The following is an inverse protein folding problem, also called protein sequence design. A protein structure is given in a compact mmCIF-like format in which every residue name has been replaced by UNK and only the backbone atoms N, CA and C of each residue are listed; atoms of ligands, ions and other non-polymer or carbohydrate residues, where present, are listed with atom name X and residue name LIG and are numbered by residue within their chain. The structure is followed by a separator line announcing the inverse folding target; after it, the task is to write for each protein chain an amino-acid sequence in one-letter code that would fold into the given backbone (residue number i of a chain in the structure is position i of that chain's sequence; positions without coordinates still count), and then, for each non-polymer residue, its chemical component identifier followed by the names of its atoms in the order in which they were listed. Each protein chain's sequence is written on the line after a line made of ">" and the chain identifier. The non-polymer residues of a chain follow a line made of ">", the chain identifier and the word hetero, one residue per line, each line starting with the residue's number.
data_IF_575740826305
#
_entry.id   IF_575740826305
#
_cell.length_a   1.000
_cell.length_b   1.000
_cell.length_c   1.000
_cell.angle_alpha   90.00
_cell.angle_beta   90.00
_cell.angle_gamma   90.00
#
_symmetry.space_group_name_H-M   'P 1'
#
loop_
_entity.id
_entity.type
_entity.pdbx_description
1 polymer ?
#
# COMPACT_ATOMS: atom_id res chain seq x y z
N UNK A 1 -42.37 -81.17 -16.30
CA UNK A 1 -41.53 -80.66 -15.94
C UNK A 1 -40.83 -79.19 -16.56
N UNK A 2 -41.52 -78.04 -16.04
CA UNK A 2 -41.27 -77.11 -16.74
C UNK A 2 -39.49 -76.56 -16.51
N UNK A 3 -38.57 -76.49 -17.46
CA UNK A 3 -37.40 -76.42 -17.23
C UNK A 3 -37.15 -74.71 -16.52
N UNK A 4 -36.62 -74.67 -15.67
CA UNK A 4 -36.19 -73.20 -14.94
C UNK A 4 -35.31 -72.27 -15.68
N UNK A 5 -35.15 -70.96 -16.28
CA UNK A 5 -34.51 -70.25 -17.02
C UNK A 5 -33.19 -70.44 -16.22
N UNK A 6 -32.12 -70.75 -17.39
CA UNK A 6 -30.53 -70.77 -17.01
C UNK A 6 -30.14 -69.77 -16.38
N UNK A 7 -28.77 -69.79 -15.35
CA UNK A 7 -28.21 -68.68 -14.38
C UNK A 7 -27.43 -67.90 -15.44
N UNK A 8 -27.54 -68.02 -16.52
CA UNK A 8 -27.16 -66.53 -17.64
C UNK A 8 -28.31 -65.74 -17.80
N UNK A 9 -29.22 -66.95 -18.19
CA UNK A 9 -30.68 -65.65 -17.73
C UNK A 9 -30.81 -64.93 -16.85
N UNK A 10 -30.69 -64.98 -15.68
CA UNK A 10 -31.33 -64.74 -14.30
C UNK A 10 -30.03 -63.58 -14.23
N UNK A 11 -28.67 -63.89 -14.59
CA UNK A 11 -27.64 -62.57 -14.64
C UNK A 11 -28.19 -61.84 -15.46
N UNK A 12 -28.45 -62.18 -16.82
CA UNK A 12 -28.80 -60.76 -17.93
C UNK A 12 -30.71 -60.58 -17.41
N UNK A 13 -31.12 -60.77 -17.12
CA UNK A 13 -32.30 -60.45 -16.10
C UNK A 13 -31.87 -59.23 -15.36
N UNK A 14 -30.94 -59.62 -13.98
CA UNK A 14 -30.87 -58.26 -13.32
C UNK A 14 -29.73 -57.99 -13.53
N UNK A 15 -29.01 -57.49 -14.63
CA UNK A 15 -28.04 -56.59 -15.49
C UNK A 15 -29.01 -55.57 -15.74
N UNK A 16 -30.30 -55.84 -16.68
CA UNK A 16 -30.72 -55.12 -17.20
C UNK A 16 -32.12 -54.58 -16.86
N UNK A 17 -32.42 -55.24 -15.14
CA UNK A 17 -33.41 -54.50 -14.55
C UNK A 17 -33.21 -53.09 -14.55
N UNK A 18 -33.95 -52.50 -14.49
CA UNK A 18 -34.01 -50.81 -14.11
C UNK A 18 -35.06 -50.21 -13.31
N UNK A 19 -34.92 -50.26 -11.90
CA UNK A 19 -36.00 -49.74 -10.89
C UNK A 19 -36.58 -48.45 -11.30
N UNK A 20 -37.46 -48.41 -11.29
CA UNK A 20 -37.90 -46.69 -11.30
C UNK A 20 -39.23 -46.54 -10.01
N UNK A 21 -39.08 -45.39 -9.69
CA UNK A 21 -40.11 -44.79 -8.46
C UNK A 21 -41.69 -44.90 -8.96
N UNK A 22 -42.37 -45.86 -8.13
CA UNK A 22 -43.77 -45.67 -8.67
C UNK A 22 -44.44 -44.23 -8.48
N UNK A 23 -44.99 -43.29 -8.98
CA UNK A 23 -44.87 -41.68 -9.49
C UNK A 23 -46.33 -41.90 -8.92
N UNK A 24 -47.38 -41.24 -8.25
CA UNK A 24 -48.55 -40.72 -7.90
C UNK A 24 -48.82 -39.70 -8.42
N UNK A 25 -50.42 -39.53 -9.35
CA UNK A 25 -50.44 -38.29 -9.77
C UNK A 25 -51.33 -37.50 -9.50
N UNK A 26 -51.54 -36.85 -8.12
CA UNK A 26 -52.51 -36.24 -7.45
C UNK A 26 -52.80 -34.96 -8.06
N UNK A 27 -53.71 -34.85 -8.76
CA UNK A 27 -54.84 -33.99 -9.55
C UNK A 27 -55.57 -33.06 -8.63
N UNK A 28 -54.52 -31.95 -7.95
CA UNK A 28 -55.16 -31.04 -7.31
C UNK A 28 -54.37 -29.93 -7.55
N UNK A 29 -55.56 -28.53 -7.93
CA UNK A 29 -55.30 -26.85 -8.65
C UNK A 29 -53.97 -26.13 -7.53
N UNK A 30 -54.39 -26.40 -5.95
CA UNK A 30 -53.58 -25.64 -5.16
C UNK A 30 -52.04 -25.99 -4.84
N UNK A 31 -51.90 -27.26 -5.24
CA UNK A 31 -51.14 -27.88 -4.87
C UNK A 31 -49.97 -28.00 -5.96
N UNK A 32 -50.59 -28.32 -7.01
CA UNK A 32 -49.77 -27.74 -8.54
C UNK A 32 -49.21 -26.14 -8.70
N UNK A 33 -50.31 -25.67 -8.11
CA UNK A 33 -50.03 -23.90 -8.52
C UNK A 33 -48.96 -23.35 -7.75
N UNK A 34 -48.67 -24.16 -5.93
CA UNK A 34 -47.87 -23.94 -4.90
C UNK A 34 -46.12 -25.21 -5.67
N UNK A 35 -46.14 -25.70 -6.08
CA UNK A 35 -45.24 -26.46 -6.67
C UNK A 35 -44.86 -25.64 -8.33
N UNK A 36 -45.69 -25.05 -8.99
CA UNK A 36 -44.56 -24.62 -10.20
C UNK A 36 -44.16 -23.24 -9.59
N UNK A 37 -44.78 -22.19 -8.68
CA UNK A 37 -44.37 -21.07 -8.01
C UNK A 37 -43.88 -21.55 -7.26
N UNK A 38 -42.81 -22.40 -6.60
CA UNK A 38 -41.70 -22.84 -5.93
C UNK A 38 -40.80 -22.96 -7.12
N UNK A 39 -40.83 -23.72 -8.03
CA UNK A 39 -40.21 -24.39 -9.39
C UNK A 39 -39.51 -22.60 -10.21
N UNK A 40 -40.09 -22.42 -10.23
CA UNK A 40 -40.40 -20.72 -10.61
C UNK A 40 -39.18 -19.65 -10.06
N UNK A 41 -39.74 -19.99 -8.48
CA UNK A 41 -39.18 -19.26 -8.11
C UNK A 41 -37.03 -19.67 -7.53
N UNK A 42 -37.05 -21.09 -7.54
CA UNK A 42 -35.79 -21.36 -7.72
C UNK A 42 -35.25 -21.82 -9.58
N UNK A 43 -36.06 -21.47 -10.28
CA UNK A 43 -34.92 -21.41 -11.92
C UNK A 43 -34.81 -20.12 -11.63
N UNK A 44 -35.87 -19.17 -11.42
CA UNK A 44 -35.64 -17.72 -11.55
C UNK A 44 -34.25 -17.26 -10.14
N UNK A 45 -34.33 -17.65 -9.29
CA UNK A 45 -32.77 -17.68 -8.82
C UNK A 45 -31.97 -17.91 -9.14
N UNK A 46 -31.47 -19.49 -9.68
CA UNK A 46 -30.62 -19.93 -10.41
C UNK A 46 -30.04 -19.38 -11.40
N UNK A 47 -31.58 -18.69 -12.27
CA UNK A 47 -30.68 -18.15 -13.85
C UNK A 47 -30.13 -16.26 -13.23
N UNK A 48 -31.36 -15.63 -12.39
CA UNK A 48 -31.02 -14.08 -12.33
C UNK A 48 -29.88 -14.24 -11.34
N UNK A 49 -29.86 -14.78 -9.86
CA UNK A 49 -28.80 -14.69 -9.20
C UNK A 49 -27.45 -15.60 -9.47
N UNK A 50 -27.77 -16.28 -9.72
CA UNK A 50 -26.09 -17.74 -9.90
C UNK A 50 -25.91 -17.20 -11.09
N UNK A 51 -26.53 -17.45 -12.49
CA UNK A 51 -25.97 -17.06 -13.57
C UNK A 51 -25.96 -15.96 -14.05
N UNK A 52 -26.82 -14.97 -13.71
CA UNK A 52 -26.26 -13.25 -14.33
C UNK A 52 -25.64 -12.86 -13.62
N UNK A 53 -26.25 -12.73 -12.26
CA UNK A 53 -25.84 -11.31 -11.40
C UNK A 53 -23.82 -11.76 -10.81
N UNK A 54 -23.58 -13.15 -10.04
CA UNK A 54 -22.53 -13.75 -9.80
C UNK A 54 -21.59 -14.07 -11.34
N UNK A 55 -22.23 -13.79 -12.36
CA UNK A 55 -21.67 -14.43 -13.61
C UNK A 55 -21.22 -16.12 -13.26
N UNK A 56 -22.02 -17.36 -12.91
CA UNK A 56 -21.51 -18.25 -12.73
C UNK A 56 -21.36 -19.00 -13.78
N UNK A 57 -21.62 -18.68 -15.19
CA UNK A 57 -21.04 -19.22 -16.45
C UNK A 57 -19.56 -18.79 -16.43
N UNK A 58 -19.34 -17.77 -16.23
CA UNK A 58 -17.79 -17.92 -16.48
C UNK A 58 -16.78 -18.78 -15.67
N UNK A 59 -15.89 -18.64 -15.89
CA UNK A 59 -13.98 -19.21 -15.38
C UNK A 59 -13.85 -17.88 -14.65
N UNK A 60 -13.11 -18.03 -13.44
CA UNK A 60 -12.39 -16.44 -13.03
C UNK A 60 -10.76 -17.04 -12.56
N UNK A 61 -9.93 -16.06 -12.85
CA UNK A 61 -8.73 -16.36 -12.84
C UNK A 61 -7.81 -15.50 -11.77
N UNK A 62 -6.74 -15.67 -11.03
CA UNK A 62 -6.07 -15.05 -10.01
C UNK A 62 -5.14 -14.30 -11.29
N UNK A 63 -4.81 -12.69 -10.90
CA UNK A 63 -3.65 -12.21 -11.90
C UNK A 63 -2.58 -12.12 -11.11
N UNK A 64 -1.31 -12.06 -12.04
CA UNK A 64 -0.45 -12.37 -11.69
C UNK A 64 -0.05 -10.95 -12.09
N UNK A 65 0.38 -9.78 -11.09
CA UNK A 65 0.84 -8.68 -11.54
C UNK A 65 2.08 -8.03 -10.99
N UNK A 66 2.91 -6.94 -12.22
CA UNK A 66 4.32 -6.56 -11.90
C UNK A 66 4.02 -4.97 -12.45
N UNK A 67 4.17 -4.13 -10.97
CA UNK A 67 4.21 -2.72 -10.99
C UNK A 67 5.72 -2.32 -10.88
N UNK A 68 5.83 -1.18 -11.71
CA UNK A 68 7.18 -0.24 -11.39
C UNK A 68 6.88 1.23 -11.36
N UNK A 69 7.58 1.75 -11.01
CA UNK A 69 6.96 3.10 -10.56
C UNK A 69 8.64 4.15 -11.01
N UNK A 70 8.37 5.41 -11.59
CA UNK A 70 9.17 6.25 -12.03
C UNK A 70 8.57 8.15 -11.89
N UNK A 71 9.13 8.42 -10.60
CA UNK A 71 9.00 9.72 -10.32
C UNK A 71 9.56 10.86 -10.74
N UNK A 72 8.92 11.89 -10.76
CA UNK A 72 9.25 12.83 -11.63
C UNK A 72 9.15 14.43 -10.93
N UNK A 73 10.07 15.10 -10.59
CA UNK A 73 10.09 16.44 -9.90
C UNK A 73 10.86 17.14 -9.31
N UNK A 74 11.19 18.13 -8.93
CA UNK A 74 12.56 18.56 -8.37
C UNK A 74 11.78 20.06 -7.37
N UNK A 75 12.52 19.81 -6.38
CA UNK A 75 12.18 21.29 -5.31
C UNK A 75 13.15 22.06 -4.57
N UNK A 76 12.40 23.25 -4.08
CA UNK A 76 13.63 24.39 -3.78
C UNK A 76 12.93 25.10 -3.05
N UNK A 77 13.04 24.74 -1.53
CA UNK A 77 12.03 24.79 -0.40
C UNK A 77 12.02 26.18 -0.22
N UNK A 78 13.02 27.80 -0.77
CA UNK A 78 13.29 28.54 -0.80
C UNK A 78 13.09 29.19 0.57
N UNK A 79 13.64 28.76 2.10
CA UNK A 79 13.10 29.33 3.21
C UNK A 79 14.95 29.42 3.85
N UNK A 80 14.99 30.27 4.78
CA UNK A 80 16.09 31.33 5.49
C UNK A 80 16.02 30.63 6.66
N UNK A 81 15.40 30.12 7.40
CA UNK A 81 14.80 29.37 8.91
C UNK A 81 15.52 27.87 8.80
N UNK A 82 15.79 27.31 7.27
CA UNK A 82 16.27 25.97 7.70
C UNK A 82 17.93 26.01 6.87
N UNK A 83 18.54 26.94 6.94
CA UNK A 83 20.22 26.51 6.75
C UNK A 83 20.36 26.26 5.44
N UNK A 84 20.96 25.27 5.60
CA UNK A 84 22.06 24.05 4.35
C UNK A 84 20.51 23.44 3.65
N UNK A 85 19.76 22.95 4.16
CA UNK A 85 18.47 22.49 3.44
C UNK A 85 17.96 23.43 2.75
N UNK A 86 17.69 25.03 2.70
CA UNK A 86 17.93 25.72 1.55
C UNK A 86 18.66 25.38 0.06
N UNK A 87 18.57 24.06 -0.68
CA UNK A 87 18.82 23.59 -1.39
C UNK A 87 18.45 23.20 -2.50
N UNK A 88 18.57 22.62 -3.98
CA UNK A 88 17.70 22.29 -4.60
C UNK A 88 18.01 20.92 -4.37
N UNK A 89 16.48 20.11 -4.51
CA UNK A 89 16.52 18.93 -4.10
C UNK A 89 15.99 18.08 -5.53
N UNK A 90 16.77 17.20 -5.86
CA UNK A 90 16.07 16.15 -7.10
C UNK A 90 15.69 14.62 -6.22
N UNK A 91 14.92 13.86 -7.50
CA UNK A 91 14.64 13.08 -7.21
C UNK A 91 15.47 11.51 -6.31
N UNK A 92 17.01 11.86 -7.03
CA UNK A 92 18.43 11.18 -6.48
C UNK A 92 18.35 11.36 -4.95
N UNK A 93 18.12 12.72 -5.02
CA UNK A 93 18.52 12.94 -3.10
C UNK A 93 17.27 12.73 -2.26
N UNK A 94 15.62 12.36 -3.36
CA UNK A 94 15.07 12.47 -2.69
C UNK A 94 13.89 10.84 -2.00
N UNK A 95 14.51 10.29 -2.75
CA UNK A 95 13.91 9.00 -3.51
C UNK A 95 14.79 7.90 -2.38
N UNK A 96 14.56 7.26 -1.24
CA UNK A 96 15.29 6.12 -0.34
C UNK A 96 14.00 5.07 -0.21
N UNK A 97 14.54 3.51 -0.59
CA UNK A 97 15.41 3.50 -1.86
C UNK A 97 15.13 3.77 -3.36
N UNK A 98 15.72 4.32 -4.30
CA UNK A 98 15.58 4.19 -5.84
C UNK A 98 14.60 3.45 -6.17
N UNK A 99 14.68 1.92 -5.76
CA UNK A 99 13.94 1.02 -6.19
C UNK A 99 13.56 0.20 -5.08
N UNK A 100 12.35 0.25 -5.06
CA UNK A 100 11.15 -0.65 -3.98
C UNK A 100 10.47 -1.45 -5.18
N UNK A 101 9.54 -2.48 -4.48
CA UNK A 101 9.00 -3.50 -5.07
C UNK A 101 7.52 -3.02 -4.63
N UNK A 102 6.54 -2.65 -5.79
CA UNK A 102 5.29 -2.19 -5.46
C UNK A 102 5.06 -1.02 -4.24
N UNK A 103 6.16 -0.26 -4.38
CA UNK A 103 6.40 0.64 -3.07
C UNK A 103 7.53 1.54 -3.66
N UNK A 104 7.38 2.36 -2.82
CA UNK A 104 8.40 3.84 -3.35
C UNK A 104 8.37 4.87 -2.45
N UNK A 105 9.43 5.69 -1.69
CA UNK A 105 9.40 6.48 -0.78
C UNK A 105 9.43 7.70 -1.35
N UNK A 106 8.88 8.89 -0.36
CA UNK A 106 9.29 10.21 -0.89
C UNK A 106 9.36 11.33 0.52
N UNK A 107 11.06 11.80 0.47
CA UNK A 107 10.90 12.56 1.65
C UNK A 107 9.96 14.28 1.25
N UNK A 108 9.09 14.13 2.63
CA UNK A 108 8.47 15.42 2.87
C UNK A 108 9.15 16.55 3.75
N UNK A 109 9.50 16.07 4.67
CA UNK A 109 10.35 16.70 5.77
C UNK A 109 12.04 15.76 6.30
N UNK A 110 12.48 16.55 7.02
CA UNK A 110 13.57 16.05 6.74
C UNK A 110 14.69 16.73 8.32
N UNK A 111 15.47 16.11 9.07
CA UNK A 111 16.49 16.46 10.02
C UNK A 111 17.68 15.99 9.37
N UNK A 112 18.88 16.62 9.33
CA UNK A 112 20.48 16.19 8.95
C UNK A 112 21.10 16.87 10.07
N UNK A 113 21.96 15.90 10.83
CA UNK A 113 22.94 15.74 11.57
C UNK A 113 24.41 15.66 10.43
N UNK A 114 24.88 16.49 10.42
CA UNK A 114 26.29 16.54 9.50
C UNK A 114 27.56 15.78 10.21
N UNK A 115 28.51 15.31 10.15
CA UNK A 115 29.65 15.04 10.45
C UNK A 115 29.78 14.14 11.43
N UNK A 116 28.97 13.22 11.70
CA UNK A 116 28.91 12.40 12.64
C UNK A 116 29.89 11.51 12.69
N UNK A 117 30.83 11.25 13.68
CA UNK A 117 32.21 10.41 13.88
C UNK A 117 31.97 9.87 15.10
N UNK A 118 33.19 8.64 15.61
CA UNK A 118 32.44 7.55 16.87
C UNK A 118 33.28 8.45 17.81
N UNK A 119 32.96 9.20 18.46
CA UNK A 119 33.58 10.06 19.33
C UNK A 119 32.86 9.99 20.83
N UNK A 120 33.05 10.79 22.00
CA UNK A 120 32.36 11.09 23.10
C UNK A 120 31.31 12.65 22.85
N UNK A 121 30.43 12.65 23.15
CA UNK A 121 29.68 13.59 23.75
C UNK A 121 28.25 13.81 24.19
N UNK A 122 27.60 14.52 24.47
CA UNK A 122 26.72 14.74 25.56
C UNK A 122 25.15 14.22 24.67
N UNK A 123 24.27 13.26 24.87
CA UNK A 123 23.64 12.63 24.89
C UNK A 123 21.98 13.09 25.02
N UNK A 124 21.31 12.98 23.21
CA UNK A 124 19.48 13.92 23.65
C UNK A 124 19.26 14.23 24.37
N UNK A 125 18.04 15.17 25.06
CA UNK A 125 17.56 15.47 26.56
C UNK A 125 16.63 14.66 26.36
N UNK A 126 15.93 14.64 25.28
CA UNK A 126 14.46 13.73 24.95
C UNK A 126 14.24 12.47 24.98
N UNK A 127 15.29 11.82 25.01
CA UNK A 127 14.85 10.37 25.27
C UNK A 127 14.86 9.74 26.24
N UNK A 128 13.92 8.69 26.36
CA UNK A 128 12.94 7.79 27.26
C UNK A 128 13.28 7.74 28.29
N UNK A 129 15.09 7.83 28.74
CA UNK A 129 15.41 7.78 29.96
C UNK A 129 16.37 8.99 30.76
N UNK A 130 15.76 9.38 32.15
CA UNK A 130 16.71 10.01 32.31
C UNK A 130 18.01 10.50 32.51
N UNK A 131 18.34 11.20 31.53
CA UNK A 131 19.97 11.64 31.24
C UNK A 131 20.08 12.56 31.82
N UNK A 132 19.65 13.69 32.02
CA UNK A 132 19.78 14.99 33.11
C UNK A 132 20.85 14.40 34.05
N UNK A 133 21.72 15.36 33.90
CA UNK A 133 22.78 15.27 35.01
C UNK A 133 23.52 16.69 35.39
N UNK A 134 23.81 16.61 36.36
CA UNK A 134 24.95 17.87 36.41
C UNK A 134 26.43 17.67 37.11
N UNK A 135 27.58 18.60 36.71
CA UNK A 135 28.43 18.04 37.06
C UNK A 135 28.97 17.36 38.50
N UNK A 136 27.91 17.59 39.31
CA UNK A 136 28.36 17.23 40.89
C UNK A 136 27.18 16.23 41.51
N UNK A 137 26.31 15.81 40.29
CA UNK A 137 25.53 14.37 40.63
C UNK A 137 25.30 13.63 39.23
N UNK A 138 26.62 12.85 38.89
CA UNK A 138 26.26 12.03 37.97
C UNK A 138 25.57 10.71 38.69
N UNK A 139 24.73 10.39 39.01
CA UNK A 139 24.24 8.86 39.53
C UNK A 139 22.91 8.40 38.23
N UNK A 140 22.77 9.45 37.48
CA UNK A 140 22.03 8.84 36.45
C UNK A 140 22.61 8.45 35.61
N UNK A 141 23.84 8.55 35.44
CA UNK A 141 24.82 8.19 34.41
C UNK A 141 25.78 7.08 34.62
N UNK A 142 25.67 5.64 34.68
CA UNK A 142 26.28 4.84 35.11
C UNK A 142 26.92 4.25 33.94
N UNK A 143 28.61 4.54 34.41
CA UNK A 143 29.89 4.67 33.24
C UNK A 143 29.23 2.52 32.96
N UNK A 144 29.30 2.76 31.50
CA UNK A 144 29.35 1.52 31.15
C UNK A 144 27.74 1.07 30.30
N UNK A 145 26.64 1.78 31.37
CA UNK A 145 25.58 1.53 30.41
C UNK A 145 25.00 2.26 29.29
N UNK A 146 24.35 1.31 28.79
CA UNK A 146 23.47 1.16 27.55
C UNK A 146 22.39 1.74 27.70
N UNK A 147 22.07 2.90 27.15
CA UNK A 147 20.19 3.07 27.21
C UNK A 147 19.95 2.86 25.52
N UNK A 148 18.91 1.42 25.85
CA UNK A 148 18.21 1.06 24.41
C UNK A 148 17.35 1.87 23.49
N UNK A 149 16.80 2.81 24.08
CA UNK A 149 16.49 4.11 23.16
C UNK A 149 17.59 5.29 22.95
N UNK A 150 18.76 5.33 23.60
CA UNK A 150 19.95 6.50 22.91
C UNK A 150 20.29 6.13 22.45
N UNK A 151 21.65 6.61 22.29
CA UNK A 151 22.37 6.98 20.80
C UNK A 151 24.04 6.62 21.41
N UNK A 152 24.60 6.14 22.55
CA UNK A 152 25.08 5.58 23.32
C UNK A 152 25.68 4.65 24.38
N UNK A 153 26.76 4.97 24.61
CA UNK A 153 27.39 3.85 26.17
C UNK A 153 27.29 5.23 26.92
N UNK A 154 27.16 5.21 27.88
CA UNK A 154 27.30 6.33 29.13
C UNK A 154 29.08 5.74 29.17
N UNK A 155 29.78 7.42 29.85
CA UNK A 155 31.10 7.18 29.69
C UNK A 155 31.06 7.28 31.76
N UNK A 156 30.10 7.61 32.46
CA UNK A 156 29.81 8.40 33.52
C UNK A 156 30.34 9.58 33.84
N UNK A 157 30.11 10.62 33.00
CA UNK A 157 30.73 11.58 33.25
C UNK A 157 29.16 12.41 32.62
N UNK A 158 28.82 13.86 33.14
CA UNK A 158 28.08 14.62 32.37
C UNK A 158 28.53 15.84 31.61
N UNK A 159 28.19 16.23 29.92
CA UNK A 159 28.17 17.18 29.20
C UNK A 159 27.61 17.97 29.12
N UNK A 160 28.04 19.40 28.57
CA UNK A 160 26.70 20.28 27.95
C UNK A 160 26.13 19.55 26.86
N UNK A 161 24.58 19.62 26.94
CA UNK A 161 24.53 19.36 25.23
C UNK A 161 24.02 21.10 24.40
N UNK A 162 23.80 21.97 25.47
CA UNK A 162 23.71 23.48 25.33
C UNK A 162 23.78 24.34 26.78
N UNK A 163 23.96 25.74 26.30
CA UNK A 163 24.00 26.39 27.58
C UNK A 163 23.28 26.19 28.82
N UNK A 164 22.32 25.67 28.57
CA UNK A 164 21.52 25.83 29.80
C UNK A 164 21.05 24.03 30.42
N UNK A 165 21.60 23.22 29.37
CA UNK A 165 21.08 21.80 29.33
C UNK A 165 22.21 20.28 29.72
N UNK A 166 22.52 20.17 30.76
CA UNK A 166 23.68 18.89 30.69
C UNK A 166 22.99 17.82 30.55
N UNK A 167 23.55 16.78 30.07
CA UNK A 167 23.15 15.46 29.80
C UNK A 167 24.45 14.38 30.02
N UNK A 168 24.50 13.31 30.27
CA UNK A 168 25.14 12.33 30.22
C UNK A 168 26.30 12.58 28.95
N UNK A 169 27.41 12.45 29.78
CA UNK A 169 28.30 12.28 28.50
C UNK A 169 28.51 10.40 27.94
N UNK A 170 27.90 10.58 26.55
CA UNK A 170 28.32 9.22 25.68
C UNK A 170 29.37 9.14 24.68
N UNK A 171 29.83 7.47 24.58
CA UNK A 171 30.64 7.04 23.32
C UNK A 171 29.81 6.77 22.21
N UNK A 172 29.54 7.22 21.08
CA UNK A 172 29.04 6.96 19.92
C UNK A 172 28.71 7.91 18.68
N UNK A 173 27.84 8.40 17.88
CA UNK A 173 28.48 9.17 16.81
C UNK A 173 27.66 10.34 17.10
N UNK A 174 29.06 11.01 17.43
CA UNK A 174 28.90 12.60 17.59
C UNK A 174 28.51 13.12 16.47
N UNK A 175 28.46 14.73 16.90
CA UNK A 175 27.32 14.93 17.13
C UNK A 175 25.66 14.37 17.28
N UNK A 176 25.33 14.31 18.37
CA UNK A 176 23.77 13.76 18.33
C UNK A 176 22.99 14.48 17.45
N UNK A 177 21.73 14.20 17.10
CA UNK A 177 20.53 14.98 16.47
C UNK A 177 20.39 16.14 17.48
N UNK A 178 19.95 17.30 16.90
CA UNK A 178 20.11 18.27 17.43
C UNK A 178 18.28 18.84 17.71
N UNK A 179 17.63 18.23 17.22
CA UNK A 179 15.98 18.45 17.32
C UNK A 179 15.28 17.31 17.66
N UNK A 180 14.34 16.81 18.12
CA UNK A 180 13.60 15.43 18.16
C UNK A 180 12.17 15.92 17.21
N UNK A 181 11.99 17.01 16.81
CA UNK A 181 10.78 17.04 16.05
C UNK A 181 10.98 17.79 14.23
N UNK A 182 10.58 17.36 13.44
CA UNK A 182 11.49 17.75 12.36
C UNK A 182 10.44 19.35 11.99
N UNK A 183 11.10 20.02 10.76
CA UNK A 183 10.91 21.63 10.96
C UNK A 183 9.09 21.63 10.45
N UNK A 184 8.77 22.76 11.01
CA UNK A 184 6.61 23.27 10.78
C UNK A 184 6.75 24.69 10.33
N UNK A 185 6.81 24.72 8.89
CA UNK A 185 5.53 23.92 7.99
C UNK A 185 6.82 22.64 7.47
N UNK A 186 7.11 21.52 6.68
CA UNK A 186 7.68 20.53 6.01
C UNK A 186 8.24 21.02 5.04
N UNK A 187 9.71 20.60 4.96
CA UNK A 187 10.96 21.50 4.38
C UNK A 187 10.32 20.98 2.87
N UNK A 188 10.13 20.05 2.25
CA UNK A 188 10.05 19.91 0.89
C UNK A 188 7.74 19.92 0.57
N UNK A 189 7.27 20.80 0.77
CA UNK A 189 5.89 20.79 0.94
C UNK A 189 5.96 20.73 -0.82
N UNK A 190 6.61 21.55 -1.72
CA UNK A 190 6.43 21.76 -3.28
C UNK A 190 6.93 20.53 -4.00
N UNK A 191 7.08 19.19 -2.89
CA UNK A 191 6.70 18.02 -3.40
C UNK A 191 5.59 17.17 -3.49
N UNK A 192 4.40 18.48 -3.44
CA UNK A 192 2.72 18.05 -3.78
C UNK A 192 2.83 18.02 -5.12
N UNK A 193 3.63 18.91 -5.65
CA UNK A 193 3.26 18.92 -7.51
C UNK A 193 4.21 17.95 -8.36
N UNK A 194 5.36 17.10 -7.53
CA UNK A 194 5.49 15.98 -7.99
C UNK A 194 4.76 14.46 -8.57
N UNK A 195 5.14 14.22 -9.94
CA UNK A 195 4.57 13.54 -11.04
C UNK A 195 5.10 12.10 -10.40
N UNK A 196 3.91 11.05 -10.65
CA UNK A 196 4.69 9.60 -10.30
C UNK A 196 4.24 8.65 -11.73
N UNK A 197 4.74 8.21 -12.36
CA UNK A 197 4.23 7.36 -13.86
C UNK A 197 4.55 5.88 -13.15
N UNK A 198 2.96 5.12 -13.16
CA UNK A 198 3.05 3.84 -12.86
C UNK A 198 2.90 2.96 -13.95
N UNK A 199 4.08 2.14 -13.87
CA UNK A 199 4.08 0.73 -15.39
C UNK A 199 3.39 -0.43 -14.44
N UNK A 200 2.40 -0.66 -15.02
CA UNK A 200 1.64 -1.83 -14.26
C UNK A 200 1.15 -2.85 -15.85
N UNK A 201 1.85 -4.35 -15.41
CA UNK A 201 1.54 -4.92 -16.13
C UNK A 201 1.27 -6.08 -15.93
N UNK A 202 -0.19 -6.61 -16.24
CA UNK A 202 -0.83 -7.89 -15.81
C UNK A 202 -1.22 -8.90 -16.44
N UNK A 203 -1.39 -10.22 -16.23
CA UNK A 203 -1.50 -11.14 -16.79
C UNK A 203 -2.19 -12.75 -16.31
N UNK A 204 -3.06 -12.42 -16.48
CA UNK A 204 -4.30 -13.50 -16.49
C UNK A 204 -3.47 -15.57 -16.89
N UNK A 205 -3.00 -16.22 -16.60
CA UNK A 205 -2.17 -17.18 -17.02
C UNK A 205 -3.42 -18.05 -17.69
N UNK A 206 -4.35 -18.42 -16.58
CA UNK A 206 -5.38 -19.61 -17.04
C UNK A 206 -5.91 -19.27 -18.31
N UNK A 207 -5.91 -17.69 -18.83
CA UNK A 207 -6.39 -17.15 -20.35
C UNK A 207 -5.69 -16.95 -21.19
N UNK A 208 -4.71 -16.79 -20.63
CA UNK A 208 -3.22 -16.44 -21.71
C UNK A 208 -3.74 -14.89 -22.05
N UNK A 209 -3.93 -14.27 -21.05
CA UNK A 209 -4.09 -12.70 -21.39
C UNK A 209 -3.61 -12.20 -20.49
N UNK A 210 -2.50 -11.11 -21.02
CA UNK A 210 -1.70 -9.93 -20.35
C UNK A 210 -2.04 -8.55 -21.26
N UNK A 211 -1.92 -7.42 -20.15
CA UNK A 211 -2.05 -6.22 -20.59
C UNK A 211 -1.34 -5.48 -19.54
N UNK A 212 -1.23 -4.01 -20.60
CA UNK A 212 -0.56 -2.95 -19.15
C UNK A 212 -1.60 -2.35 -19.77
N UNK A 213 -1.61 -0.89 -18.46
CA UNK A 213 -2.30 0.56 -18.01
C UNK A 213 -1.43 1.14 -19.00
N UNK A 214 -0.65 1.20 -19.39
CA UNK A 214 -0.38 2.34 -20.60
C UNK A 214 -0.51 1.20 -22.03
N UNK A 215 -2.10 2.25 -22.88
CA UNK A 215 -2.18 1.20 -24.37
C UNK A 215 -1.15 1.31 -25.32
N UNK A 216 -0.87 0.34 -25.67
CA UNK A 216 -0.17 0.62 -27.16
C UNK A 216 -0.66 1.58 -27.96
N UNK A 217 -1.73 1.99 -27.79
CA UNK A 217 -2.56 3.12 -29.10
C UNK A 217 -1.97 4.27 -28.80
N UNK A 218 -1.60 4.42 -27.38
CA UNK A 218 -0.99 5.80 -27.08
C UNK A 218 -0.41 6.92 -27.66
N UNK A 219 -0.84 7.82 -28.30
CA UNK A 219 0.21 9.25 -29.01
C UNK A 219 1.00 9.25 -27.82
N UNK A 220 2.94 9.53 -28.53
CA UNK A 220 3.95 9.23 -27.47
C UNK A 220 3.27 10.92 -27.12
N UNK A 221 2.54 12.18 -27.89
CA UNK A 221 2.41 13.24 -27.10
C UNK A 221 1.21 13.21 -25.72
N UNK A 222 0.49 12.44 -25.67
CA UNK A 222 -0.71 12.21 -24.87
C UNK A 222 0.46 11.93 -23.47
N UNK A 223 1.30 10.67 -23.65
CA UNK A 223 1.85 10.46 -21.88
C UNK A 223 2.85 11.85 -21.34
N UNK A 224 3.22 12.73 -22.28
CA UNK A 224 3.86 13.80 -21.78
C UNK A 224 3.02 14.74 -21.04
N UNK A 225 2.05 14.63 -21.48
CA UNK A 225 0.68 15.66 -21.06
C UNK A 225 -0.69 15.36 -20.02
N UNK A 226 -1.23 14.46 -20.25
CA UNK A 226 -1.77 13.23 -19.56
C UNK A 226 -1.72 13.67 -18.05
N UNK A 227 -2.43 13.63 -16.87
CA UNK A 227 -2.49 13.66 -15.77
C UNK A 227 -3.87 12.93 -15.49
N UNK A 228 -3.66 12.57 -14.26
CA UNK A 228 -4.99 11.69 -13.66
C UNK A 228 -5.53 12.38 -13.40
N UNK A 229 -7.13 12.41 -13.33
CA UNK A 229 -8.07 13.12 -12.56
C UNK A 229 -9.51 11.59 -13.09
N UNK A 230 -10.11 11.84 -11.91
CA UNK A 230 -11.40 10.41 -11.94
C UNK A 230 -12.00 11.48 -11.77
N UNK A 231 -12.23 12.73 -12.42
CA UNK A 231 -13.75 12.76 -13.08
C UNK A 231 -13.54 13.02 -15.05
N UNK A 232 -12.62 13.16 -15.27
CA UNK A 232 -12.09 13.25 -16.27
C UNK A 232 -12.77 11.69 -17.19
N UNK A 233 -13.79 11.92 -18.42
CA UNK A 233 -13.57 10.16 -19.19
C UNK A 233 -12.51 9.69 -19.76
N UNK A 234 -11.33 10.19 -20.08
CA UNK A 234 -10.12 9.60 -20.52
C UNK A 234 -8.75 10.09 -19.84
N UNK A 235 -9.11 10.79 -18.88
CA UNK A 235 -7.74 10.99 -17.89
C UNK A 235 -7.96 10.26 -16.99
N UNK A 236 -9.21 9.67 -16.45
CA UNK A 236 -8.69 8.78 -15.26
C UNK A 236 -8.09 7.67 -15.57
N UNK A 237 -7.69 7.12 -16.67
CA UNK A 237 -7.08 5.87 -17.30
C UNK A 237 -5.23 6.79 -17.28
N UNK A 238 -5.16 7.71 -17.08
CA UNK A 238 -4.12 8.08 -17.46
C UNK A 238 -3.10 8.25 -15.84
N UNK A 239 -2.05 7.63 -16.32
CA UNK A 239 -0.93 6.64 -15.25
C UNK A 239 -0.18 7.63 -14.74
N UNK A 240 0.12 8.59 -15.14
CA UNK A 240 0.80 10.05 -14.74
C UNK A 240 0.02 10.56 -13.60
N UNK A 241 0.54 10.57 -11.77
CA UNK A 241 -0.34 11.12 -10.80
C UNK A 241 0.43 11.88 -10.27
N UNK A 242 -0.18 13.11 -9.60
CA UNK A 242 0.32 14.28 -9.09
C UNK A 242 -0.04 14.07 -7.58
N UNK A 243 1.00 14.01 -6.77
CA UNK A 243 0.87 13.84 -5.50
C UNK A 243 -0.06 14.30 -4.80
N UNK A 244 -0.13 15.36 -4.83
CA UNK A 244 -1.63 16.04 -4.19
C UNK A 244 -2.97 16.01 -4.79
N UNK A 245 -3.08 15.31 -5.66
CA UNK A 245 -4.22 15.06 -6.58
C UNK A 245 -3.96 13.44 -6.20
N UNK A 246 -3.46 12.49 -5.61
CA UNK A 246 -3.62 11.27 -4.96
C UNK A 246 -3.94 11.50 -3.71
N UNK A 247 -3.15 12.48 -2.93
CA UNK A 247 -3.68 12.55 -1.14
C UNK A 247 -4.97 12.87 -0.93
N UNK A 248 -5.16 13.99 -2.30
CA UNK A 248 -6.97 14.82 -2.43
C UNK A 248 -8.21 13.84 -2.77
N UNK A 249 -7.66 12.76 -3.47
CA UNK A 249 -8.92 11.42 -3.92
C UNK A 249 -8.92 10.66 -2.35
N UNK A 250 -7.84 10.80 -1.45
CA UNK A 250 -8.07 9.78 -0.44
C UNK A 250 -8.79 10.74 0.71
N UNK A 251 -9.23 11.72 0.52
CA UNK A 251 -9.73 13.14 1.71
C UNK A 251 -8.32 13.02 2.51
N UNK A 252 -7.40 13.41 2.13
CA UNK A 252 -6.25 14.02 2.86
C UNK A 252 -5.60 15.42 2.69
N UNK A 253 -4.97 15.56 3.59
CA UNK A 253 -4.43 16.80 3.24
C UNK A 253 -2.83 16.75 3.10
N UNK A 254 -2.46 17.11 1.81
CA UNK A 254 -0.84 17.10 1.37
C UNK A 254 0.26 17.72 2.75
N UNK A 255 -0.20 18.77 3.51
CA UNK A 255 0.70 19.62 3.81
C UNK A 255 1.18 19.03 5.76
N UNK A 256 -0.20 18.55 5.79
CA UNK A 256 -0.32 17.93 7.46
C UNK A 256 0.47 16.49 7.39
N UNK A 257 0.09 15.76 6.00
CA UNK A 257 0.88 14.57 5.72
C UNK A 257 2.20 14.66 5.35
N UNK A 258 2.87 15.70 5.21
CA UNK A 258 4.38 16.16 4.53
C UNK A 258 4.68 16.37 5.85
N UNK A 259 4.55 16.94 6.85
CA UNK A 259 4.90 17.31 8.81
C UNK A 259 5.11 16.38 9.15
N UNK A 260 4.46 14.79 9.59
CA UNK A 260 4.98 13.89 10.06
C UNK A 260 5.08 13.07 9.26
N UNK A 261 5.17 12.60 7.64
CA UNK A 261 4.78 11.78 7.18
C UNK A 261 3.41 10.86 7.29
N UNK A 262 3.26 9.86 6.35
CA UNK A 262 2.71 8.70 6.39
C UNK A 262 2.13 7.56 5.44
N UNK A 263 1.16 6.47 5.49
CA UNK A 263 1.75 5.37 4.34
C UNK A 263 0.43 5.72 3.78
N UNK A 264 0.32 5.61 2.15
CA UNK A 264 -0.51 6.22 0.75
C UNK A 264 -0.27 4.64 0.46
N UNK A 265 -1.70 4.29 0.23
CA UNK A 265 -1.61 2.99 -0.52
C UNK A 265 -2.61 3.31 -1.72
N UNK A 266 -2.04 2.98 -3.46
CA UNK A 266 -2.44 3.16 -4.42
C UNK A 266 -2.91 1.73 -5.00
N UNK A 267 -4.46 1.94 -5.02
CA UNK A 267 -5.07 0.45 -5.67
C UNK A 267 -5.54 0.38 -7.44
N UNK A 268 -5.09 -0.59 -7.87
CA UNK A 268 -5.03 -0.76 -9.52
C UNK A 268 -6.05 -1.58 -9.46
N UNK A 269 -7.20 -1.26 -10.16
CA UNK A 269 -8.10 -2.68 -9.96
C UNK A 269 -8.50 -2.65 -11.24
N UNK A 270 -8.49 -4.37 -11.51
CA UNK A 270 -8.63 -5.11 -12.66
C UNK A 270 -9.59 -5.92 -13.19
N UNK A 271 -10.73 -5.20 -12.84
CA UNK A 271 -12.39 -6.25 -13.57
C UNK A 271 -12.52 -6.25 -14.67
N UNK A 272 -11.90 -7.33 -15.50
CA UNK A 272 -12.66 -7.52 -16.50
C UNK A 272 -12.83 -8.72 -16.97
N UNK A 273 -13.80 -8.34 -18.23
CA UNK A 273 -14.83 -9.79 -18.61
C UNK A 273 -13.87 -9.50 -19.96
N UNK A 274 -13.28 -11.18 -20.00
CA UNK A 274 -12.62 -11.82 -21.00
C UNK A 274 -13.66 -11.96 -22.45
N UNK A 275 -14.81 -12.14 -22.05
CA UNK A 275 -15.52 -12.31 -23.50
C UNK A 275 -15.76 -11.38 -23.98
N UNK A 276 -15.53 -10.09 -23.58
CA UNK A 276 -15.15 -8.78 -24.40
C UNK A 276 -14.36 -8.41 -25.20
N UNK A 277 -14.53 -7.29 -26.03
CA UNK A 277 -13.22 -7.34 -26.98
C UNK A 277 -12.28 -6.40 -25.53
N UNK A 278 -10.70 -6.96 -25.79
CA UNK A 278 -9.46 -6.38 -25.35
C UNK A 278 -9.57 -5.69 -24.85
N UNK A 279 -10.18 -3.74 -25.23
CA UNK A 279 -9.83 -3.05 -25.13
C UNK A 279 -11.05 -1.98 -23.98
N UNK A 280 -11.51 -3.58 -23.68
CA UNK A 280 -12.85 -2.55 -22.52
C UNK A 280 -11.98 -3.23 -21.01
N UNK A 281 -11.02 -3.85 -21.00
CA UNK A 281 -10.30 -4.29 -19.76
C UNK A 281 -9.65 -3.22 -19.57
N UNK A 282 -10.22 -2.08 -18.74
CA UNK A 282 -9.26 -1.11 -18.26
C UNK A 282 -9.14 -0.77 -16.46
N UNK A 283 -7.77 -0.45 -16.40
CA UNK A 283 -7.30 -0.30 -14.81
C UNK A 283 -8.33 0.83 -14.28
N UNK A 284 -9.01 0.46 -12.97
CA UNK A 284 -9.49 1.58 -12.31
C UNK A 284 -8.35 2.07 -11.06
N UNK A 285 -8.26 3.13 -10.57
CA UNK A 285 -7.26 3.38 -9.62
C UNK A 285 -7.87 4.04 -8.27
N UNK A 286 -7.37 3.75 -7.60
CA UNK A 286 -7.81 4.56 -6.01
C UNK A 286 -7.22 4.73 -5.33
N UNK A 287 -7.39 5.51 -4.34
CA UNK A 287 -6.27 6.18 -3.20
C UNK A 287 -6.73 6.14 -2.07
N UNK A 288 -6.30 5.26 -0.95
CA UNK A 288 -6.24 5.57 0.10
C UNK A 288 -5.14 5.83 1.35
N UNK A 289 -5.57 6.58 2.74
CA UNK A 289 -4.07 6.57 3.59
C UNK A 289 -4.36 5.02 4.00
N UNK A 290 -3.79 4.30 4.61
CA UNK A 290 -3.03 2.85 5.37
C UNK A 290 -2.52 3.18 6.69
N UNK A 291 -2.08 4.08 6.80
CA UNK A 291 -1.84 3.83 8.38
C UNK A 291 -2.94 4.70 9.05
N UNK A 292 -3.18 4.54 10.43
CA UNK A 292 -3.88 4.81 11.46
C UNK A 292 -3.55 6.47 11.48
N UNK A 293 -4.25 7.38 12.03
CA UNK A 293 -4.38 8.68 12.34
C UNK A 293 -5.51 8.85 13.51
N UNK A 294 -5.59 7.63 14.42
CA UNK A 294 -6.34 7.84 15.64
C UNK A 294 -5.85 8.01 16.36
N UNK A 295 -4.27 7.62 16.64
CA UNK A 295 -3.21 7.26 17.30
C UNK A 295 -2.77 8.27 18.13
N UNK A 296 -2.63 8.45 19.81
CA UNK A 296 -2.45 9.24 20.44
C UNK A 296 -0.39 8.84 20.38
N UNK A 297 -0.52 8.24 19.67
CA UNK A 297 1.18 7.24 20.03
C UNK A 297 2.02 7.13 18.53
N UNK A 298 3.20 7.31 18.02
CA UNK A 298 3.54 7.13 17.21
C UNK A 298 2.68 7.63 15.14
N UNK A 299 2.48 8.66 15.48
CA UNK A 299 1.81 9.49 14.51
C UNK A 299 2.80 9.48 13.17
N UNK A 300 2.47 8.58 11.96
CA UNK A 300 3.31 9.49 10.63
C UNK A 300 3.97 8.25 10.60
N UNK A 301 4.97 8.33 9.49
CA UNK A 301 6.06 7.57 9.17
C UNK A 301 7.38 8.74 8.88
N UNK A 302 8.23 8.10 9.47
CA UNK A 302 9.49 8.08 9.71
C UNK A 302 11.17 7.00 9.92
N UNK A 303 11.88 7.36 8.66
CA UNK A 303 13.51 6.60 9.69
C UNK A 303 14.25 7.45 9.34
N UNK A 304 15.27 6.43 9.86
CA UNK A 304 16.86 7.57 10.04
C UNK A 304 17.49 6.76 8.65
N UNK A 305 18.55 7.30 8.38
CA UNK A 305 19.86 6.55 7.37
C UNK A 305 20.89 7.40 7.60
N UNK A 306 21.76 6.41 8.05
CA UNK A 306 23.16 7.22 7.86
C UNK A 306 24.01 7.24 6.85
N UNK A 307 24.77 7.76 5.92
CA UNK A 307 25.54 7.97 5.12
C UNK A 307 27.14 8.20 5.33
N UNK A 308 28.00 6.83 5.02
CA UNK A 308 29.16 7.02 5.20
C UNK A 308 30.06 7.65 3.74
N UNK A 309 30.33 8.54 3.62
CA UNK A 309 31.51 9.18 2.61
C UNK A 309 32.70 8.85 2.57
#
# INVERSE_FOLDING_TARGET
>A
MADGPSFCQRVVQVVFEYDTPRIVHIKNKKVGLINRLIQLGIIGYIIGWVFVYKKGYQDFGDIVSSVSTKLKGVAYPNRTDIGDLNRVWDIAGLVVPPQQRDGFFIMTNMIITPDQHQTTCAEAPWIGGNVSCTDTDTSNCPAGHVELTGNGMFTGKCANFSSEVQTCEIQGWCPVEQQDNPPSPAVLEDAKEFTILLKNTISFPLFNFTKRNILDDYDPGYLKNCRFNNSDPVDKYCPIIRLDTMVKEANQNFTALAEQGGIMGIFIVWDCNLDLHYNHCLPHYSFRRIDRTDSHFSVGYNFRLGMSL
#
